data_IF_781543059120
#
_entry.id   IF_781543059120
#
_cell.length_a   1.000
_cell.length_b   1.000
_cell.length_c   1.000
_cell.angle_alpha   90.00
_cell.angle_beta   90.00
_cell.angle_gamma   90.00
#
_symmetry.space_group_name_H-M   'P 1'
#
loop_
_entity.id
_entity.type
_entity.pdbx_description
1 polymer ?
#
# COMPACT_ATOMS: atom_id res chain seq x y z
N UNK A 1 47.07 -60.74 -22.88
CA UNK A 1 46.95 -60.17 -21.26
C UNK A 1 46.35 -58.83 -21.62
N UNK A 2 45.03 -58.59 -21.24
CA UNK A 2 44.33 -57.41 -20.97
C UNK A 2 44.64 -56.25 -20.12
N UNK A 3 45.09 -55.30 -19.81
CA UNK A 3 45.21 -54.39 -19.14
C UNK A 3 43.92 -53.14 -19.15
N UNK A 4 43.32 -54.08 -18.05
CA UNK A 4 42.20 -52.82 -17.68
C UNK A 4 42.47 -51.45 -17.50
N UNK A 5 42.74 -50.68 -18.06
CA UNK A 5 43.04 -48.90 -17.21
C UNK A 5 41.69 -48.54 -16.28
N UNK A 6 41.78 -48.57 -14.76
CA UNK A 6 40.84 -48.01 -14.15
C UNK A 6 40.08 -46.60 -14.46
N UNK A 7 39.41 -46.55 -14.85
CA UNK A 7 38.91 -45.05 -15.06
C UNK A 7 38.23 -44.63 -13.48
N UNK A 8 39.09 -44.08 -12.99
CA UNK A 8 39.12 -42.87 -11.71
C UNK A 8 37.60 -42.50 -12.05
N UNK A 9 36.21 -41.99 -12.04
CA UNK A 9 35.07 -41.63 -12.39
C UNK A 9 35.68 -40.46 -10.72
N UNK A 10 35.52 -39.12 -10.62
CA UNK A 10 35.65 -38.07 -9.58
C UNK A 10 33.56 -37.75 -10.06
N UNK A 11 32.88 -38.33 -8.85
CA UNK A 11 31.88 -37.72 -8.84
C UNK A 11 31.63 -36.22 -7.94
N UNK A 12 31.41 -35.12 -9.14
CA UNK A 12 30.98 -33.96 -8.20
C UNK A 12 30.38 -33.81 -7.25
N UNK A 13 29.87 -33.98 -6.17
CA UNK A 13 29.28 -33.46 -5.12
C UNK A 13 28.87 -32.10 -4.76
N UNK A 14 28.08 -32.19 -5.68
CA UNK A 14 27.49 -30.26 -5.89
C UNK A 14 26.82 -30.42 -4.51
N UNK A 15 27.19 -29.30 -3.08
CA UNK A 15 26.98 -29.31 -2.10
C UNK A 15 25.81 -27.89 -2.44
N UNK A 16 24.67 -27.78 -2.55
CA UNK A 16 23.55 -27.10 -2.87
C UNK A 16 23.85 -26.44 -1.53
N UNK A 17 24.57 -25.21 -1.56
CA UNK A 17 24.53 -24.50 0.29
C UNK A 17 23.19 -23.68 -0.45
N UNK A 18 21.80 -23.60 0.18
CA UNK A 18 21.19 -22.53 0.14
C UNK A 18 21.16 -21.70 1.18
N UNK A 19 22.14 -20.63 0.98
CA UNK A 19 22.40 -19.52 1.53
C UNK A 19 20.75 -18.84 1.74
N UNK A 20 19.64 -19.04 2.43
CA UNK A 20 18.83 -18.33 2.76
C UNK A 20 19.66 -16.59 3.26
N UNK A 21 20.01 -16.10 2.44
CA UNK A 21 20.04 -14.52 2.86
C UNK A 21 19.01 -13.91 3.05
N UNK A 22 18.88 -13.43 3.76
CA UNK A 22 17.86 -12.80 4.31
C UNK A 22 17.36 -11.48 3.89
N UNK A 23 16.52 -11.51 3.01
CA UNK A 23 15.88 -10.44 1.85
C UNK A 23 15.65 -9.52 2.71
N UNK A 24 16.43 -8.56 3.63
CA UNK A 24 15.92 -7.49 4.09
C UNK A 24 16.21 -6.02 3.46
N UNK A 25 15.07 -5.58 2.94
CA UNK A 25 15.01 -4.14 2.25
C UNK A 25 15.63 -3.16 2.88
N UNK A 26 16.41 -2.70 3.10
CA UNK A 26 17.36 -1.57 4.09
C UNK A 26 17.36 -0.58 3.25
N UNK A 27 16.14 0.35 3.62
CA UNK A 27 16.19 1.83 2.95
C UNK A 27 17.44 2.96 3.83
N UNK A 28 18.21 2.79 3.32
CA UNK A 28 18.76 4.48 3.37
C UNK A 28 18.75 5.22 3.13
N UNK A 29 18.51 6.29 3.22
CA UNK A 29 18.10 7.81 2.80
C UNK A 29 19.42 8.38 2.64
N UNK A 30 19.84 9.16 1.63
CA UNK A 30 20.60 9.96 1.50
C UNK A 30 21.19 11.04 2.62
N UNK A 31 21.83 10.73 3.42
CA UNK A 31 21.79 11.94 4.38
C UNK A 31 22.07 13.37 3.96
N UNK A 32 21.13 14.32 4.69
CA UNK A 32 21.14 15.40 4.11
C UNK A 32 20.35 15.81 3.12
N UNK A 33 19.52 14.88 2.69
CA UNK A 33 18.22 14.86 1.75
C UNK A 33 17.10 15.52 2.63
N UNK A 34 16.46 16.91 1.88
CA UNK A 34 16.02 17.38 2.65
C UNK A 34 14.08 17.80 1.72
N UNK A 35 13.98 15.99 1.90
CA UNK A 35 12.43 15.48 1.05
C UNK A 35 10.92 16.26 1.79
N UNK A 36 10.55 16.31 1.16
CA UNK A 36 8.95 16.96 1.52
C UNK A 36 9.43 18.59 1.82
N UNK A 37 10.66 19.32 2.10
CA UNK A 37 10.72 20.33 2.98
C UNK A 37 10.70 21.49 1.16
N UNK A 38 11.65 20.98 0.77
CA UNK A 38 11.90 21.73 -0.76
C UNK A 38 10.99 21.72 -1.57
N UNK A 39 9.61 21.19 -1.07
CA UNK A 39 7.84 21.38 -1.63
C UNK A 39 7.72 23.11 -0.83
N UNK A 40 8.07 23.33 -0.26
CA UNK A 40 8.06 24.61 0.72
C UNK A 40 8.98 25.80 0.54
N UNK A 41 10.15 25.43 0.78
CA UNK A 41 11.62 26.01 0.82
C UNK A 41 12.35 25.73 -0.36
N UNK A 42 12.69 26.73 -1.55
CA UNK A 42 14.17 26.28 -2.22
C UNK A 42 15.12 26.56 -2.06
N UNK A 43 15.99 25.87 -2.94
CA UNK A 43 17.80 25.99 -1.70
C UNK A 43 18.42 27.12 -1.67
N UNK A 44 18.08 28.15 -2.22
CA UNK A 44 18.14 29.66 -1.65
C UNK A 44 17.74 30.09 -0.52
N UNK A 45 16.73 29.13 0.30
CA UNK A 45 15.80 29.48 1.64
C UNK A 45 14.56 30.51 0.95
N UNK A 46 14.41 30.89 0.01
CA UNK A 46 13.26 31.43 -0.35
C UNK A 46 11.79 30.57 -0.86
N UNK A 47 10.90 30.91 -0.55
CA UNK A 47 8.94 30.71 0.19
C UNK A 47 9.31 30.19 -1.52
N UNK A 48 8.53 28.87 -1.79
CA UNK A 48 8.23 28.34 -2.64
C UNK A 48 6.20 29.17 -3.13
N UNK A 49 5.73 28.65 -4.34
CA UNK A 49 4.24 29.11 -4.47
C UNK A 49 3.66 28.22 -3.16
N UNK A 50 3.91 26.56 -3.29
CA UNK A 50 2.97 25.71 -2.51
C UNK A 50 3.17 26.24 -1.20
N UNK A 51 4.61 26.97 -0.35
CA UNK A 51 4.72 27.24 0.64
C UNK A 51 4.38 28.47 1.00
N UNK A 52 4.23 29.63 -0.21
CA UNK A 52 3.01 30.46 0.22
C UNK A 52 1.40 30.30 0.66
N UNK A 53 1.66 29.67 -0.12
CA UNK A 53 -0.41 28.87 -0.24
C UNK A 53 -0.64 28.50 1.59
N UNK A 54 0.45 27.82 2.16
CA UNK A 54 0.80 27.11 3.48
C UNK A 54 0.80 28.27 4.34
N UNK A 55 1.49 29.10 4.30
CA UNK A 55 1.96 30.46 5.03
C UNK A 55 0.86 31.36 5.22
N UNK A 56 0.17 31.42 4.36
CA UNK A 56 -1.07 31.77 4.08
C UNK A 56 -2.17 31.46 5.12
N UNK A 57 -2.36 29.97 4.82
CA UNK A 57 -3.53 29.30 5.28
C UNK A 57 -3.35 29.59 6.91
N UNK A 58 -1.72 29.19 7.38
CA UNK A 58 -1.61 28.83 8.64
C UNK A 58 -1.78 30.52 9.27
N UNK A 59 -1.29 31.80 8.65
CA UNK A 59 -1.75 33.14 9.14
C UNK A 59 -3.17 33.52 9.11
N UNK A 60 -3.99 32.95 8.73
CA UNK A 60 -5.60 33.14 8.63
C UNK A 60 -6.15 31.99 9.77
N UNK A 61 -5.40 30.73 9.87
CA UNK A 61 -5.81 29.61 11.23
C UNK A 61 -5.28 29.77 12.22
N UNK A 62 -4.10 31.24 12.66
CA UNK A 62 -3.42 31.78 13.79
C UNK A 62 -3.87 33.00 13.89
N UNK A 63 -4.76 33.60 13.23
CA UNK A 63 -5.55 34.97 13.42
C UNK A 63 -4.75 36.29 12.80
N UNK A 64 -3.35 35.87 12.26
CA UNK A 64 -2.16 36.54 11.41
C UNK A 64 -2.66 37.39 10.49
N UNK A 65 -3.68 38.46 11.08
CA UNK A 65 -4.21 39.42 9.94
C UNK A 65 -3.56 40.45 9.17
N UNK A 66 -2.43 40.89 9.57
CA UNK A 66 -1.95 41.76 9.09
C UNK A 66 -0.42 41.08 7.57
N UNK A 67 0.00 41.75 7.08
CA UNK A 67 1.45 41.06 5.79
C UNK A 67 2.10 42.61 6.13
N UNK A 68 3.64 42.34 6.63
CA UNK A 68 4.66 43.14 5.92
C UNK A 68 5.34 42.91 4.72
N UNK A 69 4.86 43.91 3.90
CA UNK A 69 5.64 43.05 2.65
C UNK A 69 6.86 43.73 2.74
N UNK A 70 7.93 44.31 3.62
CA UNK A 70 9.25 44.70 3.81
C UNK A 70 9.75 43.56 4.49
N UNK A 71 9.30 42.61 5.41
CA UNK A 71 10.02 41.63 5.85
C UNK A 71 9.27 40.40 5.66
N UNK A 72 8.35 40.48 4.42
CA UNK A 72 7.85 38.84 3.99
C UNK A 72 6.95 38.35 4.95
N UNK A 73 6.43 39.19 6.08
CA UNK A 73 5.75 37.85 7.39
C UNK A 73 4.66 38.23 7.25
N UNK A 74 3.51 37.73 8.04
CA UNK A 74 2.63 37.81 8.86
C UNK A 74 2.69 37.96 9.76
N UNK A 75 1.96 39.03 10.59
CA UNK A 75 1.98 39.48 12.26
C UNK A 75 0.71 39.97 12.25
N UNK A 76 0.74 39.69 13.87
CA UNK A 76 -0.43 40.08 14.55
C UNK A 76 -0.04 41.52 15.58
N UNK A 77 -1.16 42.44 15.69
CA UNK A 77 -0.57 43.22 17.26
C UNK A 77 -1.92 43.22 17.95
N UNK A 78 -1.06 42.95 19.02
CA UNK A 78 -2.08 43.39 20.71
C UNK A 78 -1.76 44.42 21.86
N UNK A 79 -2.52 44.85 22.07
CA UNK A 79 -2.47 45.54 22.80
C UNK A 79 -1.83 45.22 24.52
N UNK A 80 -1.40 44.05 24.56
CA UNK A 80 -1.49 43.38 26.09
C UNK A 80 0.16 42.90 25.22
N UNK A 81 0.39 42.16 24.16
CA UNK A 81 2.00 41.27 23.87
C UNK A 81 2.48 41.85 22.45
N UNK A 82 1.93 43.25 22.03
CA UNK A 82 2.78 44.15 21.31
C UNK A 82 2.41 42.93 19.84
N UNK A 83 3.32 43.58 19.10
CA UNK A 83 4.16 42.86 17.36
C UNK A 83 4.42 41.41 17.94
N UNK A 84 2.99 40.48 17.21
CA UNK A 84 3.58 38.61 17.19
C UNK A 84 4.06 38.24 15.68
N UNK A 85 4.74 38.21 15.07
CA UNK A 85 5.43 37.55 13.78
C UNK A 85 5.29 35.67 13.78
N UNK A 86 4.40 35.74 12.46
CA UNK A 86 4.23 34.07 12.10
C UNK A 86 5.52 33.68 11.31
N UNK A 87 6.29 32.95 12.09
CA UNK A 87 7.32 32.00 11.24
C UNK A 87 6.74 30.90 10.52
N UNK A 88 8.11 31.18 9.36
CA UNK A 88 7.00 30.01 8.08
C UNK A 88 8.14 28.51 8.41
N UNK A 89 7.64 27.41 8.99
CA UNK A 89 8.65 26.10 9.01
C UNK A 89 7.85 25.67 8.27
N UNK A 90 8.98 24.92 7.36
CA UNK A 90 9.21 24.26 5.87
C UNK A 90 9.30 22.52 6.33
N UNK A 91 10.02 22.61 8.05
CA UNK A 91 10.05 21.06 8.22
C UNK A 91 8.67 20.91 8.90
N UNK A 92 8.33 21.08 9.58
CA UNK A 92 7.12 21.12 10.22
C UNK A 92 5.75 20.91 9.13
N UNK A 93 5.78 21.78 7.89
CA UNK A 93 4.92 21.55 6.90
C UNK A 93 5.22 19.55 6.09
N UNK A 94 6.74 19.57 5.89
CA UNK A 94 7.26 18.00 5.44
C UNK A 94 6.43 17.04 6.40
N UNK A 95 6.62 17.18 7.81
CA UNK A 95 6.37 16.28 8.15
C UNK A 95 4.43 15.85 8.62
N UNK A 96 3.75 16.81 8.38
CA UNK A 96 2.17 17.12 8.49
C UNK A 96 2.26 16.40 6.89
N UNK A 97 2.53 17.06 6.18
CA UNK A 97 2.01 16.21 4.71
C UNK A 97 2.45 14.65 4.94
N UNK A 98 3.79 13.92 5.56
CA UNK A 98 3.73 12.71 5.20
C UNK A 98 3.00 12.15 6.76
N UNK A 99 3.23 12.32 7.28
CA UNK A 99 2.02 11.88 8.32
C UNK A 99 0.09 11.74 7.46
N UNK A 100 0.40 13.01 7.04
CA UNK A 100 -1.26 12.46 6.70
C UNK A 100 -1.65 11.06 5.32
N UNK A 101 -0.07 11.16 5.18
CA UNK A 101 -0.01 10.19 3.71
C UNK A 101 -0.02 8.77 4.59
N UNK A 102 0.93 9.16 5.80
CA UNK A 102 0.61 7.46 6.39
C UNK A 102 -0.18 7.05 6.87
N UNK A 103 -1.00 7.88 7.78
CA UNK A 103 -3.08 8.06 7.82
C UNK A 103 -3.39 7.29 6.49
N UNK A 104 -3.36 7.83 5.85
CA UNK A 104 -4.26 7.56 4.43
C UNK A 104 -3.50 6.30 4.10
N UNK A 105 -2.59 5.70 4.00
CA UNK A 105 -2.04 4.44 3.63
C UNK A 105 -2.49 3.44 4.77
N UNK A 106 -2.50 3.87 5.98
CA UNK A 106 -2.58 3.01 6.96
C UNK A 106 -4.31 2.39 7.51
N UNK A 107 -5.16 3.82 6.87
CA UNK A 107 -6.92 3.68 6.65
C UNK A 107 -6.95 2.61 5.82
N UNK A 108 -6.40 2.84 4.45
CA UNK A 108 -6.24 1.85 3.22
C UNK A 108 -5.91 0.82 3.18
N UNK A 109 -4.48 0.36 4.29
CA UNK A 109 -4.60 -1.11 4.37
C UNK A 109 -5.34 -1.77 5.45
N UNK A 110 -6.02 -1.09 6.41
CA UNK A 110 -7.07 -1.48 7.47
C UNK A 110 -8.35 -1.71 7.04
N UNK A 111 -9.13 -0.78 6.07
CA UNK A 111 -9.96 -1.60 5.22
C UNK A 111 -9.56 -2.48 4.32
N UNK A 112 -8.23 -2.70 3.78
CA UNK A 112 -7.87 -3.74 2.71
C UNK A 112 -8.05 -4.87 3.73
N UNK A 113 -7.93 -4.65 4.52
CA UNK A 113 -7.82 -5.81 5.95
C UNK A 113 -9.14 -6.56 6.11
N UNK A 114 -9.69 -5.64 6.70
CA UNK A 114 -11.16 -5.51 7.25
C UNK A 114 -11.74 -6.09 5.64
N UNK A 115 -11.90 -5.95 4.57
CA UNK A 115 -12.52 -6.02 3.63
C UNK A 115 -12.11 -7.86 2.88
N UNK A 116 -10.79 -7.94 3.10
CA UNK A 116 -10.61 -9.43 3.07
C UNK A 116 -11.02 -10.51 4.23
N UNK A 117 -11.02 -10.04 5.53
CA UNK A 117 -12.01 -10.99 6.44
C UNK A 117 -12.89 -10.80 6.32
N UNK A 118 -14.00 -10.13 5.76
CA UNK A 118 -15.36 -9.75 5.94
C UNK A 118 -15.75 -11.11 4.40
N UNK A 119 -15.06 -10.97 3.53
CA UNK A 119 -15.11 -11.97 2.71
C UNK A 119 -14.68 -13.41 3.29
N UNK A 120 -13.54 -13.45 3.62
CA UNK A 120 -13.08 -14.65 4.37
C UNK A 120 -14.12 -15.20 5.25
N UNK A 121 -14.63 -14.66 6.53
CA UNK A 121 -15.98 -14.53 7.11
C UNK A 121 -17.02 -14.89 6.48
N UNK A 122 -17.46 -14.64 5.50
CA UNK A 122 -18.51 -14.52 4.41
C UNK A 122 -18.16 -16.21 3.79
N UNK A 123 -17.17 -16.28 3.19
CA UNK A 123 -16.90 -18.20 2.93
C UNK A 123 -16.70 -18.89 3.27
N UNK A 124 -16.11 -18.63 5.63
CA UNK A 124 -16.44 -19.82 5.81
C UNK A 124 -17.51 -20.14 6.84
N UNK A 125 -18.47 -19.36 6.25
CA UNK A 125 -20.13 -19.08 6.77
C UNK A 125 -20.71 -19.77 6.31
N UNK A 126 -19.99 -19.91 4.80
CA UNK A 126 -21.04 -20.79 3.66
C UNK A 126 -20.79 -22.21 4.13
N UNK A 127 -22.49 -22.63 4.71
CA UNK A 127 -23.23 -23.80 4.94
C UNK A 127 -22.61 -24.59 3.89
N UNK A 128 -21.49 -25.52 4.03
CA UNK A 128 -21.10 -26.25 3.40
C UNK A 128 -21.13 -27.76 3.74
N UNK A 129 -22.38 -28.65 2.65
CA UNK A 129 -22.58 -29.81 3.02
C UNK A 129 -21.55 -30.86 3.40
N UNK A 130 -21.77 -31.09 4.78
CA UNK A 130 -20.73 -31.94 5.37
C UNK A 130 -21.58 -33.55 5.20
N UNK A 131 -20.57 -34.10 4.49
CA UNK A 131 -21.39 -36.13 4.01
C UNK A 131 -20.88 -36.54 5.92
N UNK A 132 -21.28 -37.45 6.28
CA UNK A 132 -21.83 -38.26 7.33
C UNK A 132 -20.68 -39.52 6.76
N UNK A 133 -19.29 -39.56 7.25
CA UNK A 133 -18.15 -39.84 6.97
C UNK A 133 -17.79 -41.44 7.77
N UNK A 134 -19.16 -41.83 8.57
CA UNK A 134 -18.60 -42.50 9.99
C UNK A 134 -19.13 -43.73 9.36
N UNK A 135 -19.80 -43.99 8.34
CA UNK A 135 -20.14 -45.38 7.79
C UNK A 135 -19.58 -46.01 6.70
N UNK A 136 -18.92 -45.23 5.83
CA UNK A 136 -18.22 -45.51 4.58
C UNK A 136 -16.96 -45.85 5.14
N UNK A 137 -16.85 -47.25 4.10
CA UNK A 137 -15.32 -47.96 4.30
C UNK A 137 -14.43 -47.34 2.97
N UNK A 138 -12.63 -47.69 3.57
CA UNK A 138 -11.93 -46.83 3.07
C UNK A 138 -11.83 -46.37 1.50
N UNK A 139 -12.30 -47.69 1.28
CA UNK A 139 -12.40 -47.94 -0.38
C UNK A 139 -13.27 -47.00 -1.25
N UNK A 140 -14.75 -46.85 -0.22
CA UNK A 140 -15.98 -45.98 -0.59
C UNK A 140 -15.41 -44.79 -0.54
N UNK A 141 -14.40 -44.18 0.77
CA UNK A 141 -14.13 -42.43 1.13
C UNK A 141 -13.11 -42.82 -0.21
N UNK A 142 -12.27 -43.55 -0.69
CA UNK A 142 -10.94 -43.12 -1.97
C UNK A 142 -11.97 -42.58 -3.30
N UNK A 143 -13.52 -43.36 -3.31
CA UNK A 143 -14.08 -43.14 -4.61
C UNK A 143 -14.64 -42.14 -4.07
N UNK A 144 -15.50 -42.00 -3.30
CA UNK A 144 -15.89 -40.22 -2.55
C UNK A 144 -14.79 -39.36 -3.24
N UNK A 145 -13.93 -39.33 -2.40
CA UNK A 145 -12.49 -38.19 -2.69
C UNK A 145 -12.97 -37.96 -4.54
N UNK A 146 -12.20 -38.66 -4.64
CA UNK A 146 -12.13 -38.44 -5.89
C UNK A 146 -13.22 -38.01 -7.16
N UNK A 147 -14.80 -38.30 -6.42
CA UNK A 147 -15.60 -37.88 -7.16
C UNK A 147 -15.60 -36.10 -6.44
N UNK A 148 -16.02 -35.84 -5.30
CA UNK A 148 -15.16 -34.79 -4.37
C UNK A 148 -14.57 -33.69 -5.16
N UNK A 149 -13.19 -34.32 -5.79
CA UNK A 149 -11.75 -33.21 -6.15
C UNK A 149 -12.08 -33.02 -7.80
N UNK A 150 -13.38 -34.18 -8.31
CA UNK A 150 -13.56 -33.95 -9.99
C UNK A 150 -14.91 -33.01 -9.84
N UNK A 151 -15.89 -33.07 -8.62
CA UNK A 151 -16.57 -32.32 -9.04
C UNK A 151 -16.70 -30.65 -8.52
N UNK A 152 -15.00 -30.55 -7.40
CA UNK A 152 -14.40 -29.02 -7.23
C UNK A 152 -13.58 -28.91 -8.04
N UNK A 153 -13.03 -29.21 -9.28
CA UNK A 153 -12.59 -29.23 -10.42
C UNK A 153 -13.47 -28.65 -11.59
N UNK A 154 -14.83 -29.24 -11.42
CA UNK A 154 -15.97 -29.34 -13.12
C UNK A 154 -16.40 -27.95 -12.20
N UNK A 155 -16.96 -28.03 -10.80
CA UNK A 155 -17.64 -26.30 -10.37
C UNK A 155 -16.76 -25.15 -10.88
N UNK A 156 -15.02 -25.33 -10.72
CA UNK A 156 -14.38 -24.46 -10.49
C UNK A 156 -14.35 -23.91 -12.01
N UNK A 157 -14.22 -24.78 -13.10
CA UNK A 157 -14.41 -25.01 -14.69
C UNK A 157 -15.55 -24.25 -14.88
N UNK A 158 -16.65 -24.63 -14.59
CA UNK A 158 -17.91 -24.49 -15.23
C UNK A 158 -19.12 -23.86 -14.75
N UNK A 159 -18.41 -24.06 -12.99
CA UNK A 159 -19.32 -23.05 -12.46
C UNK A 159 -19.19 -22.01 -11.36
N UNK A 160 -18.05 -21.24 -12.03
CA UNK A 160 -17.40 -20.14 -11.14
C UNK A 160 -18.03 -19.58 -10.11
N UNK A 161 -17.92 -19.61 -8.79
CA UNK A 161 -18.60 -19.07 -7.94
C UNK A 161 -19.21 -17.66 -8.18
N UNK A 162 -20.52 -17.54 -8.27
CA UNK A 162 -21.23 -16.64 -8.36
C UNK A 162 -21.49 -15.14 -7.37
N UNK A 163 -19.99 -14.57 -7.28
CA UNK A 163 -20.29 -13.77 -6.82
C UNK A 163 -21.25 -12.59 -7.66
N UNK A 164 -21.93 -12.01 -6.75
CA UNK A 164 -23.28 -10.90 -7.63
C UNK A 164 -22.03 -10.04 -8.94
N UNK A 165 -23.06 -9.59 -10.02
CA UNK A 165 -22.18 -8.84 -10.80
C UNK A 165 -21.40 -7.37 -10.33
N UNK A 166 -22.72 -6.96 -9.32
CA UNK A 166 -22.29 -5.82 -8.79
C UNK A 166 -21.61 -5.63 -7.56
N UNK A 167 -20.99 -6.75 -6.69
CA UNK A 167 -20.18 -6.93 -5.79
C UNK A 167 -18.69 -7.59 -6.37
N UNK A 168 -18.35 -8.26 -7.72
CA UNK A 168 -17.57 -8.25 -8.70
C UNK A 168 -16.78 -7.11 -9.09
N UNK A 169 -17.86 -5.77 -9.53
CA UNK A 169 -17.60 -4.89 -10.57
C UNK A 169 -17.15 -3.73 -9.07
N UNK A 170 -17.65 -4.24 -7.73
CA UNK A 170 -17.21 -3.17 -6.43
C UNK A 170 -15.63 -3.83 -6.58
N UNK A 171 -15.14 -4.49 -6.24
CA UNK A 171 -14.30 -5.43 -5.73
C UNK A 171 -13.12 -4.96 -6.88
N UNK A 172 -13.52 -5.32 -7.99
CA UNK A 172 -12.35 -5.08 -9.08
C UNK A 172 -12.19 -3.47 -9.05
N UNK A 173 -12.92 -2.05 -9.07
CA UNK A 173 -12.79 -1.04 -9.10
C UNK A 173 -11.82 -0.68 -7.35
N UNK A 174 -12.33 -1.05 -6.64
CA UNK A 174 -11.52 -1.22 -5.20
C UNK A 174 -10.36 -1.02 -5.21
N UNK A 175 -9.92 -2.60 -5.68
CA UNK A 175 -8.48 -2.94 -5.83
C UNK A 175 -7.75 -2.44 -6.86
N UNK A 176 -8.37 -2.26 -7.83
CA UNK A 176 -7.35 -1.06 -9.32
C UNK A 176 -7.75 0.18 -8.43
N UNK A 177 -8.55 1.20 -7.78
CA UNK A 177 -8.59 2.62 -7.51
C UNK A 177 -7.41 2.19 -6.29
N UNK A 178 -7.76 1.47 -5.50
CA UNK A 178 -6.50 1.15 -3.95
C UNK A 178 -5.03 1.29 -4.42
N UNK A 179 -4.91 0.48 -5.52
CA UNK A 179 -3.34 -0.24 -5.82
C UNK A 179 -2.74 1.12 -6.86
N UNK A 180 -3.44 1.81 -7.62
CA UNK A 180 -2.70 3.01 -8.23
C UNK A 180 -2.77 3.91 -7.33
N UNK A 181 -3.87 4.38 -6.58
CA UNK A 181 -2.98 5.20 -5.85
C UNK A 181 -1.84 5.30 -4.61
N UNK A 182 -1.24 3.69 -4.65
CA UNK A 182 -0.27 3.39 -3.62
C UNK A 182 0.99 3.33 -4.45
N UNK A 183 0.90 2.56 -5.83
CA UNK A 183 2.32 2.44 -6.51
C UNK A 183 2.92 3.63 -6.97
N UNK A 184 1.99 4.68 -7.80
CA UNK A 184 2.40 6.01 -7.91
C UNK A 184 1.60 7.48 -7.65
N UNK A 185 2.33 7.92 -6.43
CA UNK A 185 1.98 8.99 -5.58
C UNK A 185 1.51 10.44 -6.57
N UNK A 186 1.64 9.97 -7.96
CA UNK A 186 1.79 11.41 -9.16
C UNK A 186 -0.10 12.08 -8.88
N UNK A 187 -0.35 12.87 -9.09
CA UNK A 187 -1.09 13.49 -9.20
C UNK A 187 -1.83 13.51 -10.67
N UNK A 188 -1.29 13.32 -11.18
CA UNK A 188 -1.18 12.82 -13.04
C UNK A 188 -2.07 11.35 -12.88
N UNK A 189 -1.65 10.34 -12.24
CA UNK A 189 -2.35 8.77 -12.11
C UNK A 189 -3.44 9.22 -11.19
N UNK A 190 -3.41 9.32 -10.10
CA UNK A 190 -4.83 10.01 -9.78
C UNK A 190 -5.95 10.55 -10.67
N UNK A 191 -5.59 11.73 -11.55
CA UNK A 191 -6.57 12.10 -12.29
C UNK A 191 -7.23 11.01 -14.04
N UNK A 192 -5.97 10.54 -14.26
CA UNK A 192 -6.23 9.30 -15.12
C UNK A 192 -7.36 8.46 -14.38
N UNK A 193 -6.84 8.15 -13.49
CA UNK A 193 -7.81 6.84 -12.99
C UNK A 193 -9.25 7.13 -12.45
N UNK A 194 -9.63 8.97 -12.36
CA UNK A 194 -10.64 9.37 -12.00
C UNK A 194 -11.09 9.42 -13.52
N UNK A 195 -10.40 10.01 -14.66
CA UNK A 195 -10.94 10.00 -15.82
C UNK A 195 -11.59 9.01 -16.50
N UNK A 196 -10.88 7.70 -16.65
CA UNK A 196 -11.19 6.44 -16.59
C UNK A 196 -12.70 5.72 -16.19
N UNK A 197 -12.54 6.22 -15.08
CA UNK A 197 -14.51 6.18 -13.83
C UNK A 197 -15.08 7.12 -14.63
N UNK A 198 -15.32 8.03 -15.18
CA UNK A 198 -15.83 8.86 -15.63
C UNK A 198 -16.45 8.82 -16.84
N UNK A 199 -16.34 8.28 -17.72
CA UNK A 199 -16.43 7.63 -19.41
C UNK A 199 -14.94 8.66 -20.04
#
# INVERSE_FOLDING_TARGET
MISRKKVKTEMNDYVVIRDSDTEELYHHGVKGMKWGVRRYRNKDGSITEAGKKRYARDAREKEFNKYDESSGKYYNQSKKNGRSDLEFDANRYAKEDTERSKRLVDSSRNLSNDLKRTVDTSNRNRKVPKMDLSNMTDQEMRSQINREILERQYDDMFNPQKESKGREYASRTLETAGNVLAATSSALGIALAIKELKG
#
